data_IF_041159001101
#
_entry.id   IF_041159001101
#
_cell.length_a   1.000
_cell.length_b   1.000
_cell.length_c   1.000
_cell.angle_alpha   90.00
_cell.angle_beta   90.00
_cell.angle_gamma   90.00
#
_symmetry.space_group_name_H-M   'P 1'
#
loop_
_entity.id
_entity.type
_entity.pdbx_description
1 polymer ?
#
# COMPACT_ATOMS: atom_id res chain seq x y z
N UNK A 1 6.41 5.92 -32.87
CA UNK A 1 7.62 5.61 -32.30
C UNK A 1 6.97 5.20 -30.75
N UNK A 2 6.68 4.12 -30.70
CA UNK A 2 5.81 3.63 -29.00
C UNK A 2 6.94 4.24 -27.62
N UNK A 3 6.35 4.70 -26.71
CA UNK A 3 6.78 5.38 -25.52
C UNK A 3 7.27 4.61 -24.74
N UNK A 4 8.50 4.02 -24.89
CA UNK A 4 8.76 2.41 -24.04
C UNK A 4 8.57 2.67 -22.85
N UNK A 5 7.02 2.17 -21.78
CA UNK A 5 6.65 2.28 -20.33
C UNK A 5 8.40 2.50 -19.78
N UNK A 6 8.04 3.32 -18.68
CA UNK A 6 9.71 2.74 -17.49
C UNK A 6 8.56 1.53 -17.29
N UNK A 7 9.28 0.37 -17.41
CA UNK A 7 9.02 -1.27 -16.40
C UNK A 7 10.18 -0.27 -15.34
N UNK A 8 9.18 -0.28 -13.78
CA UNK A 8 10.06 -0.46 -12.89
C UNK A 8 9.90 -1.27 -12.54
N UNK A 9 11.66 -1.98 -12.26
CA UNK A 9 11.57 -3.49 -11.82
C UNK A 9 10.72 -3.95 -10.70
N UNK A 10 10.11 -5.19 -10.32
CA UNK A 10 9.49 -5.69 -9.59
C UNK A 10 10.51 -6.04 -8.22
N UNK A 11 10.91 -4.88 -7.59
CA UNK A 11 11.75 -4.73 -6.27
C UNK A 11 11.00 -4.22 -5.53
N UNK A 12 10.56 -4.77 -4.37
CA UNK A 12 9.69 -4.66 -3.56
C UNK A 12 10.21 -3.87 -2.83
N UNK A 13 9.60 -2.48 -2.75
CA UNK A 13 10.53 -1.60 -1.66
C UNK A 13 10.96 -2.74 -0.39
N UNK A 14 12.29 -2.64 0.16
CA UNK A 14 12.49 -3.37 0.99
C UNK A 14 12.65 -2.30 2.89
N UNK A 15 10.58 -2.49 2.91
CA UNK A 15 10.32 -1.89 3.75
C UNK A 15 11.27 -2.44 5.34
N UNK A 16 11.02 -1.80 6.62
CA UNK A 16 11.72 -1.23 7.78
C UNK A 16 10.17 -1.23 8.39
N UNK A 17 10.32 -2.05 9.49
CA UNK A 17 9.34 -1.95 10.59
C UNK A 17 9.81 -1.11 11.35
N UNK A 18 8.72 0.65 11.73
CA UNK A 18 9.52 1.18 13.36
C UNK A 18 9.50 0.68 14.66
N UNK A 19 10.28 -0.04 15.49
CA UNK A 19 10.08 -0.43 16.25
C UNK A 19 9.19 -0.10 17.78
N UNK A 20 9.11 1.43 17.44
CA UNK A 20 8.07 2.03 18.30
C UNK A 20 7.02 2.36 17.74
N UNK A 21 6.24 2.55 16.50
CA UNK A 21 4.69 2.27 15.93
C UNK A 21 4.61 1.46 15.32
N UNK A 22 5.29 0.36 14.97
CA UNK A 22 5.09 -0.85 14.08
C UNK A 22 4.13 -0.40 12.46
N UNK A 23 5.04 0.83 12.01
CA UNK A 23 4.48 1.76 11.10
C UNK A 23 5.98 1.13 9.95
N UNK A 24 5.42 0.80 8.73
CA UNK A 24 6.45 0.79 7.40
C UNK A 24 7.06 1.64 7.18
N UNK A 25 8.13 1.65 6.95
CA UNK A 25 9.11 2.95 6.06
C UNK A 25 9.94 2.09 5.17
N UNK A 26 10.25 2.91 4.07
CA UNK A 26 11.31 2.27 3.52
C UNK A 26 12.69 2.73 4.19
N UNK A 27 13.75 1.92 3.54
CA UNK A 27 14.87 1.61 4.50
C UNK A 27 16.29 3.21 4.38
N UNK A 28 16.08 3.71 3.23
CA UNK A 28 16.37 5.27 3.71
C UNK A 28 15.29 5.92 4.84
N UNK A 29 13.83 6.24 4.42
CA UNK A 29 12.98 6.80 5.78
C UNK A 29 13.09 6.39 6.87
N UNK A 30 13.19 5.12 7.23
CA UNK A 30 13.10 5.01 8.74
C UNK A 30 13.91 5.60 9.59
N UNK A 31 15.24 5.66 9.11
CA UNK A 31 16.25 6.28 10.24
C UNK A 31 16.33 7.99 10.12
N UNK A 32 15.16 8.32 9.55
CA UNK A 32 14.91 9.83 9.45
C UNK A 32 13.72 9.85 10.25
N UNK A 33 12.81 8.56 10.47
CA UNK A 33 11.33 8.22 10.82
C UNK A 33 11.58 7.66 12.33
N UNK A 34 12.42 7.13 12.97
CA UNK A 34 13.01 6.49 13.93
C UNK A 34 13.36 7.65 15.46
N UNK A 35 14.27 8.36 15.50
CA UNK A 35 14.37 9.59 16.07
C UNK A 35 13.30 10.51 16.58
N UNK A 36 12.40 10.69 15.31
CA UNK A 36 11.39 11.68 15.08
C UNK A 36 10.14 10.99 16.03
N UNK A 37 9.79 9.69 15.55
CA UNK A 37 8.99 8.82 16.55
C UNK A 37 9.56 8.69 17.69
N UNK A 38 10.71 8.50 18.30
CA UNK A 38 11.31 8.07 19.82
C UNK A 38 10.85 9.44 20.40
N UNK A 39 11.19 10.58 20.19
CA UNK A 39 11.11 12.10 20.87
C UNK A 39 9.49 12.14 21.15
N UNK A 40 8.64 12.04 19.99
CA UNK A 40 7.22 12.25 19.83
C UNK A 40 6.87 11.04 21.59
N UNK A 41 7.52 9.80 20.75
CA UNK A 41 6.82 8.48 22.01
C UNK A 41 7.23 9.24 23.78
N UNK A 42 8.65 10.01 23.92
CA UNK A 42 8.94 10.55 24.87
C UNK A 42 7.82 11.37 25.69
N UNK A 43 7.28 12.74 24.48
CA UNK A 43 6.76 13.72 24.86
C UNK A 43 5.46 13.13 25.64
N UNK A 44 4.65 12.24 24.66
CA UNK A 44 3.49 11.59 25.19
C UNK A 44 3.84 10.45 26.68
N UNK A 45 4.44 9.94 26.77
CA UNK A 45 4.88 9.14 27.92
C UNK A 45 4.91 10.11 29.25
N UNK A 46 5.40 10.77 28.96
CA UNK A 46 5.87 11.86 30.03
C UNK A 46 4.70 12.89 30.71
N UNK A 47 3.67 12.63 29.49
CA UNK A 47 2.20 13.19 30.06
C UNK A 47 1.09 12.33 30.86
N UNK A 48 1.90 11.18 30.74
CA UNK A 48 1.09 10.01 31.21
C UNK A 48 1.37 10.36 32.51
N UNK A 49 0.50 10.12 33.79
CA UNK A 49 0.66 9.97 35.22
C UNK A 49 1.32 8.94 34.91
N UNK A 50 2.28 9.16 36.60
CA UNK A 50 3.72 8.12 36.75
C UNK A 50 3.79 6.55 36.27
N UNK A 51 2.39 5.85 37.04
CA UNK A 51 1.71 4.59 36.96
C UNK A 51 1.57 3.95 35.51
N UNK A 52 0.61 5.24 34.40
CA UNK A 52 0.68 4.57 33.26
C UNK A 52 2.31 4.85 32.44
N UNK A 53 3.36 5.52 33.21
CA UNK A 53 4.43 5.75 31.73
C UNK A 53 4.80 4.55 31.71
N UNK A 54 5.37 4.05 30.44
CA UNK A 54 5.78 3.01 29.91
C UNK A 54 7.42 3.01 29.72
N UNK A 55 7.94 1.49 29.92
CA UNK A 55 9.55 1.66 29.32
C UNK A 55 10.28 2.54 28.20
N UNK A 56 11.35 2.97 28.02
CA UNK A 56 11.75 3.62 26.74
C UNK A 56 12.00 2.77 25.43
N UNK A 57 11.23 2.51 24.51
CA UNK A 57 10.99 1.46 23.33
C UNK A 57 12.83 1.28 23.32
N UNK A 58 13.50 -0.21 23.23
CA UNK A 58 14.54 -0.40 22.96
C UNK A 58 14.92 -0.68 21.60
N UNK A 59 15.88 -0.04 20.70
CA UNK A 59 15.92 -0.89 19.08
C UNK A 59 16.38 -2.19 19.51
N UNK A 60 16.36 -2.96 18.53
CA UNK A 60 16.62 -4.47 18.63
C UNK A 60 18.03 -4.39 18.37
N UNK A 61 18.72 -5.05 18.82
CA UNK A 61 20.09 -5.38 18.03
C UNK A 61 19.94 -6.24 17.10
N UNK A 62 20.26 -5.89 15.93
CA UNK A 62 20.57 -7.00 14.77
C UNK A 62 21.90 -7.51 14.46
N UNK A 63 22.56 -8.30 14.87
CA UNK A 63 23.57 -8.54 13.96
C UNK A 63 23.79 -8.53 12.21
N UNK A 64 24.28 -8.34 11.67
CA UNK A 64 24.21 -7.57 9.67
C UNK A 64 25.00 -8.88 9.29
N UNK A 65 23.94 -9.01 8.33
CA UNK A 65 24.53 -9.82 7.33
C UNK A 65 23.30 -10.56 6.80
N UNK A 66 22.63 -10.35 5.07
CA UNK A 66 22.11 -11.29 4.74
C UNK A 66 20.24 -11.15 4.67
N UNK A 67 19.84 -10.91 3.51
CA UNK A 67 18.56 -11.19 2.92
C UNK A 67 17.10 -11.63 3.98
N UNK A 68 17.93 -12.94 4.35
CA UNK A 68 17.08 -13.57 5.19
C UNK A 68 17.26 -12.92 6.40
N UNK A 69 17.58 -11.88 6.76
CA UNK A 69 17.58 -10.72 8.38
C UNK A 69 16.54 -10.08 8.33
N UNK A 70 15.82 -9.25 7.44
CA UNK A 70 15.21 -8.43 7.16
C UNK A 70 14.04 -9.08 7.23
N UNK A 71 13.72 -9.94 7.52
CA UNK A 71 12.10 -10.74 7.71
C UNK A 71 12.11 -10.62 9.58
N UNK A 72 13.82 -11.02 9.54
CA UNK A 72 14.02 -11.21 11.16
C UNK A 72 13.68 -10.31 12.19
N UNK A 73 14.54 -8.76 11.00
CA UNK A 73 15.03 -7.83 11.77
C UNK A 73 13.04 -6.68 12.06
N UNK A 74 12.58 -7.31 11.15
CA UNK A 74 11.13 -6.43 10.78
C UNK A 74 10.27 -7.19 12.07
N UNK A 75 10.13 -8.47 12.16
CA UNK A 75 9.61 -9.09 13.21
C UNK A 75 9.90 -8.66 14.44
N UNK A 76 10.94 -8.89 14.99
CA UNK A 76 11.77 -8.25 16.24
C UNK A 76 11.14 -6.61 16.36
N UNK A 77 11.57 -5.90 15.41
CA UNK A 77 10.85 -4.56 15.41
C UNK A 77 9.14 -4.27 15.78
N UNK A 78 8.58 -5.23 15.27
CA UNK A 78 6.97 -5.72 15.33
C UNK A 78 6.43 -6.00 16.57
N UNK A 79 7.66 -6.54 17.34
CA UNK A 79 7.17 -7.59 18.52
C UNK A 79 7.72 -6.18 19.16
N UNK A 80 8.35 -5.67 19.63
CA UNK A 80 9.11 -4.39 20.23
C UNK A 80 8.03 -3.31 20.39
N UNK A 81 7.46 -2.95 19.08
CA UNK A 81 6.45 -1.93 19.11
C UNK A 81 4.70 -2.74 19.55
N UNK A 82 4.52 -3.98 19.63
CA UNK A 82 3.06 -4.47 19.88
C UNK A 82 3.56 -4.61 21.81
N UNK A 83 4.38 -4.48 22.02
CA UNK A 83 4.82 -4.53 23.68
C UNK A 83 4.61 -3.33 23.78
N UNK A 84 4.27 -2.17 23.28
CA UNK A 84 4.58 -0.49 23.81
C UNK A 84 2.70 -0.19 23.73
N UNK A 85 1.69 -1.49 23.61
CA UNK A 85 0.27 -1.06 23.35
C UNK A 85 -0.42 -1.09 24.65
N UNK A 86 -1.31 -0.86 24.95
CA UNK A 86 -2.37 -0.67 26.06
C UNK A 86 -3.34 -1.59 26.13
N UNK A 87 -3.93 -2.51 27.49
CA UNK A 87 -4.84 -3.09 27.00
C UNK A 87 -6.35 -2.08 27.58
N UNK A 88 -7.39 -2.28 26.95
CA UNK A 88 -8.56 -1.84 27.23
C UNK A 88 -9.36 -1.99 28.31
N UNK A 89 -9.62 -1.56 29.10
CA UNK A 89 -9.96 -2.13 30.62
C UNK A 89 -11.34 -2.46 30.23
N UNK A 90 -12.17 -2.36 29.35
CA UNK A 90 -13.46 -2.75 29.19
C UNK A 90 -13.53 -3.80 28.35
N UNK A 91 -12.45 -4.28 27.49
CA UNK A 91 -12.80 -5.60 26.36
C UNK A 91 -11.62 -6.11 26.16
N UNK A 92 -10.32 -5.64 26.47
CA UNK A 92 -9.11 -6.22 26.73
C UNK A 92 -7.70 -6.00 25.39
N UNK A 93 -8.65 -5.63 24.16
CA UNK A 93 -7.89 -4.98 23.23
C UNK A 93 -6.75 -4.24 23.19
N UNK A 94 -6.14 -4.44 22.64
CA UNK A 94 -5.08 -3.23 22.79
C UNK A 94 -4.68 -2.08 21.76
N UNK A 95 -3.98 -1.19 22.47
CA UNK A 95 -4.23 0.28 21.38
C UNK A 95 -3.09 1.25 22.49
N UNK A 96 -2.40 1.77 21.05
CA UNK A 96 -1.77 2.58 21.35
C UNK A 96 -2.46 3.89 22.77
N UNK A 97 -1.85 4.68 23.14
CA UNK A 97 -2.61 5.73 24.53
C UNK A 97 -3.55 6.40 23.74
N UNK A 98 -2.51 7.45 22.44
CA UNK A 98 -3.82 7.86 21.75
C UNK A 98 -5.37 7.57 21.04
N UNK A 99 -5.14 6.03 20.74
CA UNK A 99 -6.12 5.77 20.02
C UNK A 99 -6.90 5.17 21.18
N UNK A 100 -6.23 4.67 22.46
CA UNK A 100 -7.14 3.74 23.57
C UNK A 100 -7.69 4.95 24.46
N UNK A 101 -7.44 5.79 24.33
CA UNK A 101 -8.58 7.02 25.08
C UNK A 101 -9.69 7.07 24.16
N UNK A 102 -9.52 7.40 22.73
CA UNK A 102 -11.01 7.07 21.70
C UNK A 102 -11.57 6.31 22.13
N UNK A 103 -11.03 5.14 21.61
CA UNK A 103 -11.35 3.65 22.36
C UNK A 103 -12.15 4.18 23.30
N UNK A 104 -12.08 3.92 24.47
CA UNK A 104 -12.47 3.62 26.21
C UNK A 104 -13.71 4.49 26.31
N UNK A 105 -14.09 5.78 25.04
CA UNK A 105 -15.15 6.13 25.51
C UNK A 105 -16.46 5.74 24.46
N UNK A 106 -15.83 4.86 23.49
CA UNK A 106 -17.38 4.50 22.98
C UNK A 106 -17.53 2.82 23.03
N UNK A 107 -16.26 2.17 23.98
CA UNK A 107 -16.72 0.89 24.21
C UNK A 107 -17.05 0.60 25.22
N UNK A 108 -17.94 0.22 24.61
CA UNK A 108 -19.78 -0.63 25.38
C UNK A 108 -19.36 -2.06 25.97
N UNK A 109 -18.05 -2.37 26.73
CA UNK A 109 -17.34 -3.56 26.71
C UNK A 109 -18.00 -4.72 26.28
N UNK A 110 -16.88 -5.83 26.35
CA UNK A 110 -16.71 -6.96 25.79
C UNK A 110 -16.55 -7.92 26.91
N UNK A 111 -17.18 -8.33 27.79
CA UNK A 111 -17.25 -9.79 28.52
C UNK A 111 -16.72 -10.79 27.93
N UNK A 112 -15.11 -10.94 27.82
CA UNK A 112 -14.70 -12.48 27.78
C UNK A 112 -12.98 -12.66 28.39
N UNK A 113 -13.49 -12.38 29.83
CA UNK A 113 -11.99 -13.71 30.73
C UNK A 113 -12.72 -14.41 30.41
N UNK A 114 -11.44 -15.61 29.76
CA UNK A 114 -11.96 -17.22 30.20
C UNK A 114 -12.01 -18.12 28.69
N UNK A 115 -11.33 -18.88 28.80
CA UNK A 115 -10.95 -19.69 27.36
C UNK A 115 -11.40 -20.69 27.41
N UNK A 116 -11.70 -21.86 26.40
CA UNK A 116 -12.11 -23.29 26.53
C UNK A 116 -13.40 -23.41 26.40
N UNK A 117 -13.99 -24.29 25.35
CA UNK A 117 -14.59 -24.83 24.40
C UNK A 117 -16.06 -25.32 25.43
N UNK A 118 -17.08 -25.24 24.49
CA UNK A 118 -17.82 -26.31 23.71
C UNK A 118 -19.08 -25.92 24.46
N UNK A 119 -20.27 -26.32 23.16
CA UNK A 119 -21.43 -26.67 22.77
C UNK A 119 -22.41 -25.45 22.50
N UNK A 120 -22.72 -25.74 21.23
CA UNK A 120 -23.87 -24.80 20.75
C UNK A 120 -25.27 -25.16 21.21
N UNK A 121 -26.40 -24.98 21.00
CA UNK A 121 -27.33 -24.46 19.82
C UNK A 121 -27.80 -22.90 19.30
N UNK A 122 -28.00 -23.18 18.08
CA UNK A 122 -28.74 -23.13 17.00
C UNK A 122 -29.88 -21.50 17.21
N UNK A 123 -29.69 -20.30 16.89
CA UNK A 123 -31.12 -19.85 15.72
C UNK A 123 -30.31 -18.33 15.20
N UNK A 124 -30.75 -18.10 14.25
CA UNK A 124 -30.69 -16.72 12.92
C UNK A 124 -30.58 -15.50 13.60
N UNK A 125 -29.85 -14.85 12.36
CA UNK A 125 -29.76 -13.58 12.69
C UNK A 125 -28.85 -12.86 11.60
N UNK A 126 -28.88 -12.08 10.32
CA UNK A 126 -28.12 -11.43 9.59
C UNK A 126 -27.34 -10.47 9.72
N UNK A 127 -26.03 -10.00 9.15
CA UNK A 127 -25.74 -9.06 8.83
C UNK A 127 -24.29 -8.64 8.44
N UNK A 128 -23.16 -7.99 7.60
CA UNK A 128 -21.91 -8.68 7.21
C UNK A 128 -21.14 -8.08 7.82
N UNK A 129 -20.02 -8.93 8.24
CA UNK A 129 -18.68 -8.53 8.78
C UNK A 129 -17.54 -8.64 8.19
N UNK A 130 -16.15 -7.62 7.71
CA UNK A 130 -15.30 -7.67 6.68
C UNK A 130 -14.82 -8.38 7.94
N UNK A 131 -14.00 -9.41 7.57
CA UNK A 131 -13.17 -10.56 8.41
C UNK A 131 -11.46 -11.12 7.39
N UNK A 132 -10.75 -10.96 7.71
CA UNK A 132 -9.09 -10.91 7.30
C UNK A 132 -8.98 -11.86 7.71
N UNK A 133 -9.00 -13.07 6.49
CA UNK A 133 -8.52 -14.52 6.93
C UNK A 133 -6.84 -14.58 6.99
N UNK A 134 -6.66 -15.09 8.25
CA UNK A 134 -4.99 -16.15 8.43
C UNK A 134 -5.41 -17.16 8.77
N UNK A 135 -5.16 -18.55 7.77
CA UNK A 135 -5.12 -19.77 8.07
C UNK A 135 -4.35 -19.92 9.01
N UNK A 136 -5.09 -21.42 9.88
CA UNK A 136 -4.64 -22.10 10.79
C UNK A 136 -4.61 -23.58 10.19
N UNK A 137 -3.05 -24.07 9.92
CA UNK A 137 -2.55 -25.49 9.66
C UNK A 137 -2.60 -26.35 10.81
N UNK A 138 -3.44 -27.92 10.90
CA UNK A 138 -2.78 -28.43 12.09
C UNK A 138 -2.00 -29.37 11.61
N UNK A 139 -0.81 -29.76 12.57
CA UNK A 139 -0.02 -30.30 12.39
C UNK A 139 -0.26 -32.26 12.67
N UNK A 140 0.38 -32.77 11.85
CA UNK A 140 0.39 -34.66 12.15
C UNK A 140 1.39 -35.31 11.73
N UNK A 141 2.15 -35.40 13.04
CA UNK A 141 3.41 -36.35 12.45
C UNK A 141 2.65 -38.20 12.54
N UNK A 142 3.68 -38.34 11.21
CA UNK A 142 4.27 -39.64 11.85
C UNK A 142 5.09 -40.17 10.84
N UNK A 143 6.09 -41.01 11.09
CA UNK A 143 7.72 -41.63 11.12
C UNK A 143 7.36 -42.21 9.50
N UNK A 144 8.75 -42.52 9.19
CA UNK A 144 9.33 -43.63 8.53
C UNK A 144 10.52 -43.65 6.94
N UNK A 145 11.51 -43.62 7.16
CA UNK A 145 12.60 -43.98 6.04
C UNK A 145 12.95 -43.67 4.71
N UNK A 146 14.05 -43.50 4.67
CA UNK A 146 15.22 -43.70 3.62
C UNK A 146 14.78 -43.40 1.88
N UNK A 147 15.75 -43.03 1.55
CA UNK A 147 16.05 -43.44 -0.23
C UNK A 147 16.16 -42.13 -0.80
N UNK A 148 17.32 -41.77 -1.29
CA UNK A 148 18.03 -41.22 -2.80
C UNK A 148 16.98 -39.93 -2.81
N UNK A 149 18.02 -38.32 -3.34
CA UNK A 149 17.97 -37.10 -3.47
C UNK A 149 17.42 -36.94 -5.12
N UNK A 150 16.44 -36.09 -5.39
CA UNK A 150 16.53 -35.85 -6.18
C UNK A 150 16.66 -34.29 -6.60
N UNK A 151 17.16 -33.57 -8.19
CA UNK A 151 17.88 -32.57 -8.23
C UNK A 151 16.91 -31.23 -8.08
N UNK A 152 17.17 -30.58 -7.32
CA UNK A 152 15.91 -29.31 -6.99
C UNK A 152 16.17 -28.63 -8.12
N UNK A 153 15.28 -28.08 -9.21
CA UNK A 153 15.20 -27.08 -10.31
C UNK A 153 14.46 -26.53 -9.41
N UNK A 154 15.52 -24.73 -9.82
CA UNK A 154 15.18 -23.61 -9.49
C UNK A 154 13.75 -22.85 -10.32
N UNK A 155 12.87 -22.95 -9.78
CA UNK A 155 11.63 -22.52 -10.37
C UNK A 155 11.60 -21.21 -9.39
N UNK A 156 12.24 -19.99 -9.58
CA UNK A 156 11.80 -18.84 -9.17
C UNK A 156 10.68 -18.82 -9.06
N UNK A 157 9.73 -18.62 -7.83
CA UNK A 157 8.18 -18.02 -7.64
C UNK A 157 8.34 -16.79 -8.17
N UNK A 158 7.24 -16.81 -9.48
CA UNK A 158 7.15 -15.66 -10.12
C UNK A 158 5.86 -14.81 -9.08
N UNK A 159 5.85 -14.47 -8.36
CA UNK A 159 5.17 -13.22 -7.55
C UNK A 159 4.15 -12.53 -8.69
N UNK A 160 3.14 -12.56 -8.63
CA UNK A 160 2.00 -12.66 -9.92
C UNK A 160 1.49 -11.51 -9.07
N UNK A 161 1.70 -10.18 -9.52
CA UNK A 161 1.40 -9.10 -8.54
C UNK A 161 -0.26 -8.82 -9.01
N UNK A 162 -0.66 -8.11 -8.21
CA UNK A 162 -2.30 -8.02 -8.49
C UNK A 162 -2.69 -7.11 -9.44
N UNK A 163 -3.69 -7.75 -10.54
CA UNK A 163 -3.75 -6.97 -11.53
C UNK A 163 -4.51 -5.60 -11.57
N UNK A 164 -3.26 -4.89 -11.98
CA UNK A 164 -3.74 -3.22 -11.59
C UNK A 164 -3.93 -2.43 -13.10
N UNK A 165 -5.01 -1.59 -13.61
CA UNK A 165 -5.98 -0.61 -14.48
C UNK A 165 -4.74 0.60 -15.00
N UNK A 166 -4.54 1.02 -15.88
CA UNK A 166 -4.16 2.57 -15.99
C UNK A 166 -5.24 3.62 -16.06
N UNK A 167 -5.62 4.41 -15.11
CA UNK A 167 -6.65 5.59 -15.58
C UNK A 167 -6.39 6.39 -16.98
N UNK A 168 -6.92 5.84 -18.46
CA UNK A 168 -6.93 6.46 -19.67
C UNK A 168 -6.64 7.96 -19.38
N UNK A 169 -7.23 9.19 -18.36
CA UNK A 169 -7.20 10.24 -18.27
C UNK A 169 -5.56 10.33 -17.87
N UNK A 170 -5.15 9.96 -16.67
CA UNK A 170 -4.01 10.46 -16.16
C UNK A 170 -3.03 9.44 -16.52
N UNK A 171 -2.94 8.10 -16.62
CA UNK A 171 -1.61 7.17 -16.90
C UNK A 171 -1.07 6.52 -15.58
N UNK A 172 -1.93 7.01 -14.55
CA UNK A 172 -1.51 6.48 -13.43
C UNK A 172 -2.64 5.12 -13.31
N UNK A 173 -1.75 4.47 -12.50
CA UNK A 173 -1.90 2.48 -12.24
C UNK A 173 -2.75 2.64 -10.68
N UNK A 174 -4.31 2.12 -10.62
CA UNK A 174 -4.42 2.07 -9.84
C UNK A 174 -5.26 0.26 -9.64
N UNK A 175 -5.73 0.04 -8.76
CA UNK A 175 -5.96 -1.65 -8.30
C UNK A 175 -7.97 -1.45 -9.36
N UNK A 176 -8.26 -2.66 -9.77
CA UNK A 176 -9.23 -2.72 -10.33
C UNK A 176 -10.90 -2.15 -9.82
N UNK A 177 -10.52 -2.51 -8.24
CA UNK A 177 -11.75 -1.41 -7.50
C UNK A 177 -11.51 0.30 -7.62
N UNK A 178 -10.39 0.71 -6.89
CA UNK A 178 -9.92 1.87 -6.77
C UNK A 178 -9.96 2.83 -7.64
N UNK A 179 -9.89 2.06 -9.43
CA UNK A 179 -10.32 2.61 -10.39
C UNK A 179 -11.60 3.42 -10.77
N UNK A 180 -12.65 2.20 -10.51
CA UNK A 180 -14.36 2.76 -10.63
C UNK A 180 -14.31 4.14 -9.82
N UNK A 181 -13.86 4.54 -8.66
CA UNK A 181 -13.68 5.48 -7.70
C UNK A 181 -12.67 6.81 -8.38
N UNK A 182 -11.50 6.74 -8.91
CA UNK A 182 -10.81 7.73 -9.39
C UNK A 182 -11.26 8.04 -10.64
N UNK A 183 -11.69 7.09 -11.34
CA UNK A 183 -12.07 7.90 -12.55
C UNK A 183 -12.65 8.94 -12.69
N UNK A 184 -14.42 8.69 -12.16
CA UNK A 184 -15.19 9.97 -12.13
C UNK A 184 -14.50 11.09 -11.80
N UNK A 185 -13.60 11.20 -10.31
CA UNK A 185 -12.64 12.26 -10.01
C UNK A 185 -11.67 12.90 -10.92
N UNK A 186 -11.35 11.89 -11.44
CA UNK A 186 -10.10 12.22 -12.08
C UNK A 186 -11.03 13.09 -13.73
N UNK A 187 -12.00 12.94 -14.36
CA UNK A 187 -12.65 13.25 -15.18
C UNK A 187 -13.35 14.69 -14.57
N UNK A 188 -13.95 14.84 -14.02
CA UNK A 188 -14.40 16.15 -13.25
C UNK A 188 -13.29 17.14 -12.89
N UNK A 189 -12.10 16.64 -12.34
CA UNK A 189 -11.08 17.42 -12.20
C UNK A 189 -10.56 18.12 -13.86
N UNK A 190 -10.69 16.93 -14.35
CA UNK A 190 -9.86 17.07 -16.02
C UNK A 190 -10.76 18.31 -16.34
N UNK A 191 -12.41 18.33 -16.34
CA UNK A 191 -12.99 19.24 -17.30
C UNK A 191 -12.66 20.75 -16.48
N UNK A 192 -13.05 20.92 -15.17
CA UNK A 192 -12.37 22.12 -14.66
C UNK A 192 -11.10 22.91 -14.73
N UNK A 193 -10.17 22.01 -15.22
CA UNK A 193 -8.55 22.75 -15.35
C UNK A 193 -9.18 22.60 -17.22
N UNK A 194 -9.86 21.82 -18.07
CA UNK A 194 -10.12 22.24 -19.28
C UNK A 194 -10.79 23.49 -19.45
N UNK A 195 -11.42 23.68 -18.60
CA UNK A 195 -12.32 24.67 -18.72
C UNK A 195 -11.67 26.37 -18.31
N UNK A 196 -10.38 26.27 -17.68
CA UNK A 196 -9.70 27.24 -17.57
C UNK A 196 -8.40 27.44 -18.16
N UNK A 197 -8.06 26.75 -19.03
CA UNK A 197 -7.15 26.54 -20.27
C UNK A 197 -7.47 27.71 -21.31
N UNK A 198 -7.17 28.67 -22.05
CA UNK A 198 -7.10 29.14 -22.93
C UNK A 198 -7.48 28.61 -23.86
N UNK A 199 -8.62 28.83 -25.05
CA UNK A 199 -9.30 28.48 -26.27
C UNK A 199 -8.63 26.78 -26.87
N UNK A 200 -7.72 27.88 -27.27
CA UNK A 200 -6.61 26.68 -28.01
C UNK A 200 -5.73 26.12 -27.02
N UNK A 201 -5.84 25.75 -26.13
CA UNK A 201 -5.34 24.64 -25.44
C UNK A 201 -6.02 23.69 -24.87
N UNK A 202 -7.57 24.02 -25.28
CA UNK A 202 -8.24 23.21 -24.51
C UNK A 202 -8.29 21.71 -25.49
N UNK A 203 -8.19 20.74 -24.73
CA UNK A 203 -8.16 19.27 -25.26
C UNK A 203 -9.36 18.93 -25.21
N UNK A 204 -9.66 17.55 -26.16
CA UNK A 204 -11.03 17.27 -26.50
C UNK A 204 -10.71 16.38 -25.51
N UNK A 205 -12.63 15.36 -24.79
CA UNK A 205 -12.74 15.09 -24.27
C UNK A 205 -12.26 13.45 -23.72
N UNK A 206 -11.40 12.99 -22.88
CA UNK A 206 -10.97 11.85 -22.93
C UNK A 206 -12.14 10.77 -22.66
N UNK A 207 -11.78 10.00 -24.38
CA UNK A 207 -12.76 8.78 -24.20
C UNK A 207 -12.00 7.51 -23.40
N UNK A 208 -13.12 7.22 -22.95
CA UNK A 208 -12.89 6.07 -22.04
C UNK A 208 -12.31 4.46 -23.49
N UNK A 209 -11.66 4.15 -23.39
CA UNK A 209 -11.44 3.09 -24.16
C UNK A 209 -12.59 1.70 -24.17
N UNK A 210 -13.22 1.54 -25.41
CA UNK A 210 -14.51 0.41 -25.18
C UNK A 210 -13.86 -0.48 -25.04
N UNK A 211 -14.13 -1.91 -24.39
CA UNK A 211 -13.70 -3.04 -24.25
C UNK A 211 -14.54 -3.61 -24.67
N UNK A 212 -14.22 -4.15 -26.41
CA UNK A 212 -15.13 -5.32 -26.73
C UNK A 212 -14.58 -6.80 -26.26
N UNK A 213 -15.39 -7.36 -25.91
CA UNK A 213 -15.06 -8.81 -25.91
C UNK A 213 -14.48 -9.73 -26.73
N UNK A 214 -13.55 -9.91 -26.61
CA UNK A 214 -13.05 -10.89 -27.58
C UNK A 214 -12.85 -12.17 -27.10
N UNK A 215 -13.93 -12.75 -27.63
CA UNK A 215 -14.37 -14.20 -27.54
C UNK A 215 -15.16 -14.75 -26.09
N UNK A 216 -16.03 -15.56 -26.18
CA UNK A 216 -16.99 -16.59 -25.56
C UNK A 216 -16.48 -16.77 -24.01
N UNK A 217 -15.41 -16.62 -23.55
CA UNK A 217 -14.67 -17.04 -22.30
C UNK A 217 -14.27 -16.04 -21.51
N UNK A 218 -14.82 -14.85 -21.57
CA UNK A 218 -14.62 -13.56 -20.59
C UNK A 218 -13.15 -13.09 -20.18
N UNK A 219 -12.47 -13.61 -20.99
CA UNK A 219 -10.94 -13.55 -20.59
C UNK A 219 -10.42 -12.24 -21.10
N UNK A 220 -10.42 -11.04 -20.31
CA UNK A 220 -9.85 -9.92 -20.82
C UNK A 220 -8.42 -10.00 -20.56
N UNK A 221 -7.72 -9.49 -21.73
CA UNK A 221 -6.07 -9.09 -21.65
C UNK A 221 -6.32 -7.74 -21.08
N UNK A 222 -5.94 -7.82 -19.92
CA UNK A 222 -5.53 -6.92 -18.55
C UNK A 222 -4.31 -6.20 -19.27
N UNK A 223 -3.79 -6.81 -20.26
CA UNK A 223 -2.28 -6.06 -20.39
C UNK A 223 -3.22 -4.66 -22.31
N UNK A 224 -3.53 -5.62 -22.83
CA UNK A 224 -4.38 -4.33 -24.17
C UNK A 224 -4.56 -3.74 -23.42
N UNK A 225 -5.88 -3.32 -22.45
CA UNK A 225 -6.86 -2.51 -21.89
C UNK A 225 -5.62 -1.66 -21.38
N UNK A 226 -4.51 -1.78 -20.96
CA UNK A 226 -3.32 -1.05 -19.89
C UNK A 226 -3.26 -0.51 -21.27
N UNK A 227 -2.41 -0.95 -21.70
CA UNK A 227 -2.31 0.02 -23.01
C UNK A 227 -2.69 0.92 -23.99
N UNK A 228 -4.35 0.24 -24.25
CA UNK A 228 -5.07 1.12 -25.08
C UNK A 228 -5.42 2.47 -24.03
N UNK A 229 -5.25 2.34 -22.36
CA UNK A 229 -5.34 3.16 -21.64
C UNK A 229 -4.60 4.48 -21.31
N UNK A 230 -3.00 3.55 -21.62
CA UNK A 230 -1.65 4.49 -21.55
C UNK A 230 -1.56 5.21 -23.23
N UNK A 231 -2.08 4.58 -23.75
CA UNK A 231 -2.04 5.46 -25.29
C UNK A 231 -2.88 6.78 -25.16
N UNK A 232 -3.86 6.73 -24.20
CA UNK A 232 -5.43 7.80 -24.60
C UNK A 232 -4.44 8.93 -23.23
N UNK A 233 -3.95 8.48 -22.32
CA UNK A 233 -3.25 9.27 -21.57
C UNK A 233 -2.00 9.90 -21.79
N UNK A 234 -1.15 9.32 -22.91
CA UNK A 234 -0.47 10.08 -23.55
C UNK A 234 -0.73 11.03 -24.32
N UNK A 235 -1.78 10.85 -24.91
CA UNK A 235 -2.32 11.62 -25.60
C UNK A 235 -3.04 13.36 -25.24
N UNK A 236 -2.99 12.96 -24.16
CA UNK A 236 -3.57 14.27 -23.34
C UNK A 236 -2.49 15.07 -22.93
N UNK A 237 -1.11 14.43 -23.13
CA UNK A 237 0.32 15.35 -22.96
C UNK A 237 0.26 16.69 -24.24
N UNK A 238 1.00 17.73 -23.86
CA UNK A 238 0.90 19.03 -24.63
C UNK A 238 2.66 18.98 -25.23
N UNK A 239 3.53 18.85 -25.71
CA UNK A 239 5.16 19.25 -25.92
C UNK A 239 5.13 20.60 -25.46
N UNK A 240 6.38 21.31 -24.92
CA UNK A 240 6.59 22.55 -24.69
C UNK A 240 7.41 22.79 -25.62
N UNK A 241 7.12 24.17 -26.39
CA UNK A 241 8.09 24.98 -27.41
C UNK A 241 9.39 24.90 -27.05
N UNK A 242 9.55 25.10 -26.11
CA UNK A 242 11.37 25.58 -25.69
C UNK A 242 12.03 24.17 -25.74
N UNK A 243 11.91 23.07 -25.14
CA UNK A 243 12.14 21.89 -25.33
C UNK A 243 11.61 20.70 -25.54
N UNK A 244 10.21 20.34 -25.72
CA UNK A 244 10.33 19.36 -26.51
C UNK A 244 9.28 18.46 -25.46
N UNK A 245 9.79 19.08 -24.08
CA UNK A 245 9.07 17.66 -23.50
C UNK A 245 7.57 17.64 -23.45
N UNK A 246 6.89 16.61 -23.17
CA UNK A 246 5.42 16.71 -22.95
C UNK A 246 5.02 16.83 -21.54
N UNK A 247 3.91 17.72 -21.11
CA UNK A 247 3.27 17.44 -20.16
C UNK A 247 1.81 17.69 -20.53
N UNK A 248 1.45 17.56 -18.96
CA UNK A 248 -0.23 18.06 -18.74
C UNK A 248 -0.25 19.76 -18.65
N UNK A 249 -1.21 20.27 -19.47
CA UNK A 249 -1.46 21.77 -19.60
C UNK A 249 -1.09 22.19 -17.96
N UNK A 250 -1.73 22.03 -17.23
CA UNK A 250 -1.31 22.25 -16.24
C UNK A 250 0.16 22.60 -15.29
N UNK A 251 0.99 21.28 -15.47
CA UNK A 251 1.95 21.14 -15.61
C UNK A 251 3.32 21.91 -16.60
N UNK A 252 2.80 22.33 -17.32
CA UNK A 252 3.17 22.68 -18.81
C UNK A 252 3.54 24.22 -18.01
N UNK A 253 2.69 25.04 -17.75
CA UNK A 253 2.74 26.03 -17.30
C UNK A 253 3.68 26.45 -16.18
N UNK A 254 3.77 25.91 -15.55
CA UNK A 254 5.24 26.02 -14.04
C UNK A 254 6.48 25.29 -14.62
N UNK A 255 6.13 23.98 -15.75
CA UNK A 255 7.68 24.11 -16.45
C UNK A 255 8.18 25.07 -17.55
N UNK A 256 7.31 25.98 -17.96
CA UNK A 256 7.78 26.95 -18.93
C UNK A 256 8.59 27.94 -18.23
N UNK A 257 7.82 28.49 -17.21
CA UNK A 257 8.61 29.20 -16.45
C UNK A 257 10.14 29.52 -15.84
N UNK A 258 10.82 27.82 -15.54
CA UNK A 258 11.72 27.69 -15.05
C UNK A 258 12.72 26.86 -16.61
N UNK A 259 11.93 26.69 -17.63
CA UNK A 259 12.28 26.01 -18.85
C UNK A 259 13.43 26.48 -19.65
N UNK A 260 14.83 25.64 -20.09
CA UNK A 260 15.56 26.20 -20.75
C UNK A 260 16.34 25.09 -22.11
N UNK A 261 16.33 26.02 -22.95
CA UNK A 261 16.55 25.37 -24.65
C UNK A 261 17.37 23.70 -24.26
N UNK A 262 16.96 23.39 -25.54
CA UNK A 262 17.07 22.20 -25.65
C UNK A 262 18.54 22.15 -26.23
N UNK A 263 19.55 21.70 -25.38
CA UNK A 263 20.96 21.56 -25.75
C UNK A 263 20.92 21.17 -27.14
N UNK A 264 21.17 21.84 -28.01
CA UNK A 264 21.55 21.32 -29.36
C UNK A 264 22.77 19.85 -29.29
N UNK A 265 22.48 18.86 -29.85
CA UNK A 265 23.02 17.87 -30.00
C UNK A 265 23.79 17.48 -31.05
#
# INVERSE_FOLDING_TARGET
MPLNRPIIPPRRPCFKICYICGREFGSQSISIHEPQCLEKWRTENNQLPSHLRRPEPKKPEVLTGGSYKLAVENEAAYQSAQAQLLPCRNCGRTFFPDRLMVHEKCCRGGSSIVGQSSTSPTKSGKGPGFGSGSASNPSKTHQGKSGAAPAISDKAQVIRQPPTVICYICGREYGTKSVNIHEPQCLRKWHQENVLLPKHLRRPEPKKPEVTPVQAKGFYDLSSLNEAAWISAQNQLVPCDVCGRTFLPDRLIIHQKSCKPKSAK
#
